data_IF_821703105080
#
_entry.id   IF_821703105080
#
_cell.length_a   1.000
_cell.length_b   1.000
_cell.length_c   1.000
_cell.angle_alpha   90.00
_cell.angle_beta   90.00
_cell.angle_gamma   90.00
#
_symmetry.space_group_name_H-M   'P 1'
#
loop_
_entity.id
_entity.type
_entity.pdbx_description
1 polymer ?
#
# COMPACT_ATOMS: atom_id res chain seq x y z
N UNK A 1 20.07 37.84 -2.32
CA UNK A 1 19.74 37.06 -1.11
C UNK A 1 18.40 36.71 -1.33
N UNK A 2 18.24 35.69 -2.35
CA UNK A 2 16.81 35.59 -2.55
C UNK A 2 15.71 34.58 -1.58
N UNK A 3 15.49 34.54 -1.25
CA UNK A 3 14.19 33.79 -0.45
C UNK A 3 13.57 33.58 -1.46
N UNK A 4 13.06 32.30 -1.81
CA UNK A 4 12.30 31.26 -2.32
C UNK A 4 11.17 31.37 -1.57
N UNK A 5 10.21 31.76 -2.22
CA UNK A 5 9.14 31.58 -0.70
C UNK A 5 8.52 30.28 -1.36
N UNK A 6 8.13 29.51 -0.15
CA UNK A 6 7.58 28.01 -0.31
C UNK A 6 6.42 28.05 -0.92
N UNK A 7 6.56 27.23 -1.92
CA UNK A 7 5.09 27.15 -2.98
C UNK A 7 3.86 26.83 -2.04
N UNK A 8 2.95 27.25 -2.31
CA UNK A 8 2.35 27.56 -1.14
C UNK A 8 0.80 26.20 -2.18
N UNK A 9 1.34 24.95 -1.77
CA UNK A 9 0.79 23.94 -2.77
C UNK A 9 -0.93 24.06 -3.29
N UNK A 10 -1.27 24.53 -4.74
CA UNK A 10 -1.97 25.00 -5.37
C UNK A 10 -3.03 24.10 -5.49
N UNK A 11 -4.54 24.52 -4.98
CA UNK A 11 -5.50 23.34 -4.82
C UNK A 11 -6.23 22.77 -6.02
N UNK A 12 -5.65 21.78 -6.76
CA UNK A 12 -6.11 20.85 -7.23
C UNK A 12 -6.00 19.11 -6.73
N UNK A 13 -6.41 18.24 -5.90
CA UNK A 13 -6.36 17.34 -5.28
C UNK A 13 -4.77 17.46 -4.21
N UNK A 14 -5.83 16.82 -2.78
CA UNK A 14 -5.38 17.66 -2.18
C UNK A 14 -4.08 16.34 -1.05
N UNK A 15 -3.41 16.70 -1.27
CA UNK A 15 -2.57 16.26 -0.06
C UNK A 15 -2.75 16.53 1.22
N UNK A 16 -3.18 15.13 2.32
CA UNK A 16 -3.33 15.59 3.41
C UNK A 16 -2.27 16.02 3.81
N UNK A 17 -2.40 17.01 4.71
CA UNK A 17 -1.64 17.11 5.71
C UNK A 17 -2.19 17.11 6.89
N UNK A 18 -1.48 16.23 7.80
CA UNK A 18 -1.64 15.65 9.12
C UNK A 18 -1.01 16.58 10.00
N UNK A 19 -1.79 17.04 11.07
CA UNK A 19 -1.60 18.26 11.96
C UNK A 19 -1.03 17.45 13.42
N UNK A 20 -2.05 16.30 13.87
CA UNK A 20 -2.61 16.34 15.13
C UNK A 20 -2.12 14.68 15.31
N UNK A 21 -1.41 14.33 16.56
CA UNK A 21 -1.29 13.23 17.25
C UNK A 21 -2.02 12.00 16.65
N UNK A 22 -3.25 12.37 17.15
CA UNK A 22 -4.53 11.37 17.24
C UNK A 22 -4.84 11.10 15.42
N UNK A 23 -4.72 11.95 14.85
CA UNK A 23 -4.32 11.86 13.35
C UNK A 23 -3.39 11.05 12.69
N UNK A 24 -2.52 10.95 13.02
CA UNK A 24 -0.97 10.18 12.86
C UNK A 24 -1.23 9.01 13.31
N UNK A 25 -1.59 8.57 14.14
CA UNK A 25 -2.36 7.19 14.61
C UNK A 25 -3.23 6.45 13.98
N UNK A 26 -4.29 7.40 13.61
CA UNK A 26 -5.07 6.69 12.80
C UNK A 26 -4.57 6.48 11.58
N UNK A 27 -3.73 6.96 11.05
CA UNK A 27 -3.24 6.87 9.57
C UNK A 27 -2.22 5.69 9.63
N UNK A 28 -1.85 5.85 10.69
CA UNK A 28 -0.52 4.43 10.99
C UNK A 28 -1.70 3.23 11.30
N UNK A 29 -2.59 3.23 11.38
CA UNK A 29 -3.60 2.12 12.06
C UNK A 29 -4.32 1.85 10.45
N UNK A 30 -4.90 2.48 9.65
CA UNK A 30 -5.34 2.59 8.56
C UNK A 30 -4.16 2.45 7.35
N UNK A 31 -2.76 2.20 8.15
CA UNK A 31 -1.95 1.69 6.78
C UNK A 31 -1.48 0.42 7.10
N UNK A 32 -1.09 -0.38 8.47
CA UNK A 32 -1.04 -1.57 8.85
C UNK A 32 -2.22 -2.25 8.46
N UNK A 33 -3.37 -1.85 8.09
CA UNK A 33 -5.00 -2.56 8.02
C UNK A 33 -4.73 -2.43 6.83
N UNK A 34 -4.08 -1.45 5.97
CA UNK A 34 -4.27 -1.64 4.62
C UNK A 34 -6.24 -0.69 4.18
N UNK A 35 -6.72 -0.19 5.25
CA UNK A 35 -8.19 -0.23 4.97
C UNK A 35 -8.20 1.46 4.10
N UNK A 36 -7.42 2.01 3.65
CA UNK A 36 -7.80 2.97 3.08
C UNK A 36 -7.80 2.57 1.24
N UNK A 37 -7.74 1.17 0.97
CA UNK A 37 -8.42 0.28 -0.07
C UNK A 37 -6.83 0.89 -0.92
N UNK A 38 -6.21 1.87 -1.08
CA UNK A 38 -5.57 2.07 -2.09
C UNK A 38 -4.12 2.51 -1.70
N UNK A 39 -2.97 2.50 -2.39
CA UNK A 39 -1.64 2.86 -2.16
C UNK A 39 -1.88 4.64 -1.44
N UNK A 40 -0.58 4.29 -0.62
CA UNK A 40 -0.70 5.52 0.42
C UNK A 40 0.82 6.38 0.24
N UNK A 41 1.18 7.19 -0.04
CA UNK A 41 2.38 7.74 -0.18
C UNK A 41 2.56 9.06 0.90
N UNK A 42 3.37 8.55 2.04
CA UNK A 42 3.88 9.35 3.32
C UNK A 42 5.27 10.00 2.54
N UNK A 43 4.75 11.94 2.55
CA UNK A 43 6.32 12.37 2.96
C UNK A 43 6.64 13.17 3.95
N UNK A 44 7.95 13.19 4.26
CA UNK A 44 8.12 14.06 5.61
C UNK A 44 8.99 15.15 4.82
N UNK A 45 8.58 16.45 5.63
CA UNK A 45 9.70 17.18 5.66
C UNK A 45 10.54 17.26 5.90
N UNK A 46 11.85 18.10 5.43
CA UNK A 46 13.38 18.27 6.23
C UNK A 46 12.94 18.73 7.34
N UNK A 47 13.82 18.12 8.43
CA UNK A 47 13.85 18.88 9.88
C UNK A 47 14.11 19.98 9.84
N UNK A 48 15.36 20.98 9.19
CA UNK A 48 15.65 21.91 9.13
C UNK A 48 15.18 23.24 8.39
N UNK A 49 14.98 22.88 7.20
CA UNK A 49 14.29 23.34 6.20
C UNK A 49 12.71 24.02 6.75
N UNK A 50 11.86 22.81 6.67
CA UNK A 50 10.59 22.36 6.60
C UNK A 50 10.33 22.32 5.48
N UNK A 51 11.01 22.02 4.23
CA UNK A 51 11.15 21.68 2.69
C UNK A 51 10.78 20.74 2.45
N UNK A 52 9.91 20.12 1.80
CA UNK A 52 9.34 18.85 0.81
C UNK A 52 10.24 19.16 -0.78
N UNK A 53 10.93 18.17 -0.75
CA UNK A 53 11.44 18.52 -2.56
C UNK A 53 11.11 17.86 -3.47
N UNK A 54 10.12 16.62 -3.35
CA UNK A 54 9.12 16.11 -4.55
C UNK A 54 8.30 17.09 -5.12
N UNK A 55 7.79 16.89 -6.26
CA UNK A 55 6.81 18.10 -6.80
C UNK A 55 5.38 16.86 -6.70
N UNK A 56 4.95 17.50 -5.50
CA UNK A 56 3.41 16.16 -5.03
C UNK A 56 2.66 17.15 -6.08
N UNK A 57 2.70 18.12 -6.80
CA UNK A 57 1.24 18.58 -7.77
C UNK A 57 1.54 17.67 -8.95
N UNK A 58 2.19 17.41 -9.13
CA UNK A 58 2.69 16.54 -10.45
C UNK A 58 2.58 15.23 -10.21
N UNK A 59 2.98 14.19 -8.94
CA UNK A 59 2.72 12.98 -8.86
C UNK A 59 0.82 12.91 -8.62
N UNK A 60 0.36 14.18 -8.25
CA UNK A 60 -1.19 14.12 -8.14
C UNK A 60 -1.81 14.36 -9.16
N UNK A 61 -1.64 15.20 -10.05
CA UNK A 61 -2.17 15.68 -11.38
C UNK A 61 -2.42 13.86 -12.08
N UNK A 62 -0.92 13.30 -11.87
CA UNK A 62 -0.87 11.69 -12.56
C UNK A 62 -1.67 10.57 -11.77
N UNK A 63 -1.82 10.68 -10.77
CA UNK A 63 -2.78 9.51 -9.88
C UNK A 63 -3.87 10.45 -9.63
N UNK A 64 -5.16 11.01 -9.98
CA UNK A 64 -5.93 12.03 -9.64
C UNK A 64 -6.74 10.89 -8.77
N UNK A 65 -7.36 10.49 -7.50
CA UNK A 65 -7.67 9.58 -6.46
C UNK A 65 -7.39 8.30 -6.37
N UNK A 66 -6.48 7.82 -7.18
CA UNK A 66 -5.79 6.86 -6.94
C UNK A 66 -4.82 6.22 -6.01
N UNK A 67 -4.22 6.85 -5.59
CA UNK A 67 -2.91 7.42 -4.38
C UNK A 67 -3.36 8.38 -3.21
N UNK A 68 -3.37 8.09 -1.97
CA UNK A 68 -3.72 8.53 -1.13
C UNK A 68 -1.73 9.75 -0.67
N UNK A 69 -1.92 10.72 -0.45
CA UNK A 69 -0.73 11.50 -0.46
C UNK A 69 -0.82 11.95 0.70
N UNK A 70 0.14 11.99 1.60
CA UNK A 70 0.48 12.58 3.16
C UNK A 70 1.51 13.39 3.31
N UNK A 71 1.48 14.12 3.91
CA UNK A 71 2.34 15.09 4.38
C UNK A 71 2.66 15.41 5.90
N UNK A 72 3.76 15.03 6.45
CA UNK A 72 4.03 15.18 7.58
C UNK A 72 5.33 16.58 7.96
N UNK A 73 4.84 17.59 7.67
CA UNK A 73 5.82 19.01 8.23
C UNK A 73 6.48 18.75 9.90
N UNK A 74 5.42 18.00 10.46
CA UNK A 74 5.92 18.44 11.66
C UNK A 74 6.93 16.94 12.29
N UNK A 75 8.03 17.46 13.39
CA UNK A 75 9.29 15.85 13.40
C UNK A 75 8.51 15.24 15.12
N UNK A 76 7.92 16.38 15.25
CA UNK A 76 6.82 15.22 16.67
C UNK A 76 6.23 14.46 16.15
N UNK A 77 5.42 14.82 14.97
CA UNK A 77 4.61 13.71 15.06
C UNK A 77 5.78 12.41 13.81
N UNK A 78 6.73 12.91 13.09
CA UNK A 78 7.19 11.71 13.07
C UNK A 78 8.05 10.70 14.09
N UNK A 79 8.05 10.84 15.22
CA UNK A 79 8.23 10.67 16.52
C UNK A 79 7.02 9.69 16.72
N UNK A 80 6.38 10.28 16.49
CA UNK A 80 4.48 9.29 17.28
C UNK A 80 4.39 8.15 16.00
N UNK A 81 4.24 8.66 14.95
CA UNK A 81 4.31 7.83 13.77
C UNK A 81 4.92 6.47 13.87
N UNK A 82 6.68 6.56 14.10
CA UNK A 82 7.56 5.63 14.12
C UNK A 82 7.07 4.90 15.21
N UNK A 83 6.70 5.49 16.53
CA UNK A 83 6.40 4.33 17.57
C UNK A 83 4.73 3.02 17.31
N UNK A 84 4.20 3.80 16.08
CA UNK A 84 3.09 3.00 15.72
C UNK A 84 2.68 2.22 14.46
N UNK A 85 4.29 2.08 13.62
CA UNK A 85 4.14 1.64 12.59
C UNK A 85 5.62 0.24 13.19
N UNK A 86 5.70 -0.77 12.60
CA UNK A 86 6.71 -1.87 11.96
C UNK A 86 8.23 -0.96 11.95
N UNK A 87 8.84 -1.71 12.94
CA UNK A 87 10.28 -0.90 12.93
C UNK A 87 10.79 -0.74 11.03
N UNK A 88 11.73 0.28 11.23
CA UNK A 88 12.54 0.56 9.59
C UNK A 88 11.29 0.83 8.38
N UNK A 89 10.25 1.03 9.28
CA UNK A 89 9.00 1.40 7.98
C UNK A 89 8.74 2.71 7.98
N UNK A 90 8.92 3.43 8.40
CA UNK A 90 8.82 4.96 8.66
C UNK A 90 9.53 5.86 8.00
N UNK A 91 9.47 6.79 6.84
CA UNK A 91 10.32 7.79 6.51
C UNK A 91 10.48 9.05 7.64
N UNK A 92 11.47 9.69 7.21
CA UNK A 92 12.27 10.78 8.23
C UNK A 92 13.09 11.82 7.68
N UNK A 93 12.90 13.15 7.99
CA UNK A 93 14.23 14.64 7.60
C UNK A 93 13.83 14.21 5.67
N UNK A 94 12.96 14.40 5.31
CA UNK A 94 12.47 15.15 3.45
C UNK A 94 12.53 13.65 2.98
N UNK A 95 13.03 12.15 3.77
CA UNK A 95 12.18 10.74 2.64
C UNK A 95 11.28 10.94 2.70
N UNK A 96 10.64 9.70 1.70
CA UNK A 96 9.01 9.36 1.38
C UNK A 96 9.02 7.91 1.34
N UNK A 97 7.75 7.60 1.43
CA UNK A 97 8.01 6.19 1.26
C UNK A 97 6.22 5.88 0.64
N UNK A 98 6.40 4.87 0.03
CA UNK A 98 5.17 4.31 -0.44
C UNK A 98 4.32 3.32 0.37
N UNK A 99 3.08 2.94 0.82
CA UNK A 99 2.79 1.65 1.03
C UNK A 99 1.52 1.03 0.52
N UNK A 100 1.72 0.27 -0.26
CA UNK A 100 1.05 -0.57 -0.96
C UNK A 100 -0.25 -1.08 -0.13
N UNK A 101 -1.72 -0.97 0.07
CA UNK A 101 -2.72 -1.13 0.33
C UNK A 101 -2.84 -2.70 0.28
N UNK A 102 -2.74 -3.61 -1.00
CA UNK A 102 -2.85 -4.38 -1.73
C UNK A 102 -1.81 -5.76 -0.93
N UNK A 103 -1.03 -4.95 -0.22
CA UNK A 103 -0.19 -6.32 -0.01
C UNK A 103 0.52 -5.72 0.99
N UNK A 104 0.73 -6.45 1.76
CA UNK A 104 1.27 -6.16 3.42
C UNK A 104 2.51 -6.67 3.95
N UNK A 105 3.05 -7.47 2.91
CA UNK A 105 4.60 -7.99 3.30
C UNK A 105 5.44 -7.02 3.58
N UNK A 106 5.50 -5.46 3.22
CA UNK A 106 6.02 -4.71 3.61
C UNK A 106 6.57 -4.58 5.29
N UNK A 107 5.60 -5.00 6.24
CA UNK A 107 5.13 -5.09 7.18
C UNK A 107 6.56 -6.04 7.84
N UNK A 108 6.59 -6.77 7.36
CA UNK A 108 7.69 -8.19 7.50
C UNK A 108 9.23 -7.73 7.06
N UNK A 109 9.10 -6.82 5.70
CA UNK A 109 10.28 -6.40 5.24
C UNK A 109 9.99 -5.27 4.77
N UNK A 110 10.45 -4.08 5.19
CA UNK A 110 10.60 -3.19 5.23
C UNK A 110 11.48 -2.47 4.02
N UNK A 111 12.22 -3.04 3.32
CA UNK A 111 13.14 -2.53 2.22
C UNK A 111 12.80 -3.74 1.32
N UNK A 112 11.63 -4.18 1.18
CA UNK A 112 10.87 -5.37 0.11
C UNK A 112 10.72 -4.53 -0.89
N UNK A 113 11.27 -4.66 -2.34
CA UNK A 113 10.26 -3.17 -3.22
C UNK A 113 10.82 -2.14 -3.67
N UNK A 114 12.24 -1.40 -2.85
CA UNK A 114 12.43 -0.41 -2.81
C UNK A 114 10.99 0.79 -2.55
N UNK A 115 10.18 0.47 -1.65
CA UNK A 115 9.40 1.88 -1.20
C UNK A 115 9.67 2.28 -0.84
N UNK A 116 11.24 2.94 0.29
CA UNK A 116 11.20 3.61 0.51
C UNK A 116 12.38 4.71 -0.04
N UNK A 117 12.14 5.97 0.26
CA UNK A 117 13.07 7.03 -1.08
C UNK A 117 13.49 8.10 -0.19
N UNK A 118 14.65 8.12 0.41
CA UNK A 118 15.69 8.85 1.10
C UNK A 118 16.70 9.57 0.33
N UNK A 119 16.71 10.50 1.24
CA UNK A 119 18.08 11.44 0.66
C UNK A 119 17.79 12.46 -0.85
N UNK A 120 16.30 12.96 -1.17
CA UNK A 120 15.56 13.67 -1.43
C UNK A 120 16.08 15.16 -1.28
N UNK A 121 16.78 16.15 -2.12
CA UNK A 121 17.45 17.23 -2.06
C UNK A 121 16.60 17.87 -3.08
N UNK A 122 16.88 19.52 -3.11
CA UNK A 122 16.08 20.39 -4.19
C UNK A 122 17.21 19.66 -5.79
N UNK A 123 18.15 18.88 -5.75
CA UNK A 123 19.58 18.96 -6.87
C UNK A 123 18.92 17.86 -7.35
N UNK A 124 17.84 16.90 -6.79
CA UNK A 124 17.37 15.34 -7.18
C UNK A 124 15.89 15.30 -7.08
N UNK A 125 14.90 16.29 -6.98
CA UNK A 125 13.78 16.50 -6.39
C UNK A 125 12.93 15.98 -7.20
N UNK A 126 12.89 16.40 -8.62
CA UNK A 126 12.68 16.46 -9.95
C UNK A 126 12.65 14.76 -10.27
N UNK A 127 13.70 13.97 -10.22
CA UNK A 127 14.31 13.31 -10.68
C UNK A 127 13.56 11.48 -9.70
N UNK A 128 13.43 11.98 -8.32
CA UNK A 128 13.23 11.33 -7.73
C UNK A 128 11.72 11.32 -7.59
N UNK A 129 11.33 11.91 -7.70
CA UNK A 129 9.33 12.35 -8.32
C UNK A 129 9.10 11.46 -9.29
N UNK A 130 9.68 11.66 -10.49
CA UNK A 130 9.62 10.53 -11.73
C UNK A 130 9.92 8.88 -11.72
N UNK A 131 10.74 8.53 -10.13
CA UNK A 131 10.87 7.49 -10.11
C UNK A 131 9.74 7.39 -8.96
N UNK A 132 9.43 7.90 -8.57
CA UNK A 132 8.10 7.62 -6.96
C UNK A 132 7.04 7.55 -8.30
N UNK A 133 6.50 8.22 -9.30
CA UNK A 133 5.49 7.69 -10.27
C UNK A 133 5.37 6.91 -10.95
N UNK A 134 6.73 6.74 -11.59
CA UNK A 134 7.21 4.83 -12.33
C UNK A 134 6.61 4.05 -10.80
N UNK A 135 7.36 3.90 -9.72
CA UNK A 135 7.06 3.02 -8.97
C UNK A 135 5.48 3.06 -8.30
N UNK A 136 4.52 3.91 -8.81
CA UNK A 136 3.09 4.61 -7.76
C UNK A 136 2.20 3.33 -9.42
N UNK A 137 2.88 3.77 -10.71
CA UNK A 137 2.65 2.81 -11.54
C UNK A 137 2.93 1.24 -11.66
N UNK A 138 3.33 0.84 -11.01
CA UNK A 138 3.97 -0.47 -11.04
C UNK A 138 2.95 -1.33 -9.75
N UNK A 139 2.66 -0.47 -8.52
CA UNK A 139 1.92 -1.34 -7.55
C UNK A 139 0.33 -0.79 -7.83
N UNK A 140 0.09 0.31 -8.31
CA UNK A 140 -1.41 0.47 -8.94
C UNK A 140 -2.09 -0.61 -10.14
N UNK A 141 -0.88 -1.25 -10.85
CA UNK A 141 -1.09 -2.48 -11.96
C UNK A 141 -1.08 -3.71 -11.26
N UNK A 142 -0.57 -4.09 -9.89
CA UNK A 142 -0.80 -4.99 -9.13
C UNK A 142 -1.60 -5.30 -8.01
N UNK A 143 -2.18 -3.63 -7.63
CA UNK A 143 -3.10 -3.56 -6.95
C UNK A 143 -4.47 -4.69 -8.09
N UNK A 144 -4.63 -4.18 -9.28
CA UNK A 144 -5.53 -4.06 -10.41
C UNK A 144 -5.20 -6.06 -10.46
N UNK A 145 -4.35 -6.24 -10.32
CA UNK A 145 -3.98 -7.41 -10.80
C UNK A 145 -4.87 -8.28 -10.06
N UNK A 146 -4.76 -8.04 -8.41
CA UNK A 146 -4.95 -8.86 -7.14
C UNK A 146 -6.53 -8.50 -6.94
N UNK A 147 -6.71 -7.55 -7.46
CA UNK A 147 -8.48 -7.40 -7.42
C UNK A 147 -9.33 -8.11 -8.68
N UNK A 148 -8.76 -8.37 -9.44
CA UNK A 148 -9.10 -9.35 -10.62
C UNK A 148 -9.18 -10.70 -10.69
N UNK A 149 -7.83 -11.11 -9.52
CA UNK A 149 -8.45 -12.66 -8.99
C UNK A 149 -9.08 -12.76 -8.17
N UNK A 150 -9.19 -11.94 -7.06
CA UNK A 150 -10.34 -12.05 -5.86
C UNK A 150 -11.74 -11.47 -6.08
N UNK A 151 -11.96 -11.07 -7.94
CA UNK A 151 -13.33 -10.80 -8.48
C UNK A 151 -13.93 -12.16 -8.57
N UNK A 152 -14.81 -12.53 -7.70
CA UNK A 152 -15.95 -14.52 -8.06
C UNK A 152 -16.01 -13.78 -9.39
N UNK A 153 -15.91 -15.27 -10.48
CA UNK A 153 -16.00 -15.38 -11.45
C UNK A 153 -17.69 -14.82 -11.74
N UNK A 154 -18.04 -13.92 -12.79
CA UNK A 154 -19.75 -13.75 -12.80
C UNK A 154 -20.26 -14.88 -13.68
N UNK A 155 -20.74 -15.81 -12.76
CA UNK A 155 -21.76 -17.07 -13.05
C UNK A 155 -21.18 -18.35 -12.39
N UNK A 156 -20.61 -17.99 -10.51
CA UNK A 156 -20.74 -19.18 -9.57
C UNK A 156 -21.84 -19.31 -8.98
N UNK A 157 -22.86 -20.00 -9.91
CA UNK A 157 -23.84 -19.95 -9.34
C UNK A 157 -24.38 -20.91 -8.42
N UNK A 158 -24.20 -20.78 -6.72
CA UNK A 158 -23.70 -21.17 -5.58
C UNK A 158 -25.08 -22.02 -5.28
N UNK A 159 -25.91 -22.24 -6.19
CA UNK A 159 -27.28 -23.02 -5.89
C UNK A 159 -27.19 -24.12 -6.41
N UNK A 160 -26.66 -24.99 -7.61
CA UNK A 160 -26.23 -26.31 -8.19
C UNK A 160 -25.39 -27.14 -7.39
N UNK A 161 -26.02 -27.04 -6.29
CA UNK A 161 -25.93 -28.71 -5.46
C UNK A 161 -26.60 -29.73 -6.05
N UNK A 162 -26.23 -30.03 -7.31
CA UNK A 162 -27.12 -31.08 -8.48
C UNK A 162 -27.18 -31.85 -7.09
N UNK A 163 -27.93 -33.12 -6.82
CA UNK A 163 -28.21 -34.72 -6.37
C UNK A 163 -27.41 -35.08 -7.48
N UNK A 164 -26.34 -35.98 -6.97
CA UNK A 164 -26.04 -37.15 -7.76
C UNK A 164 -27.12 -38.40 -8.29
N UNK A 165 -28.24 -38.28 -9.04
CA UNK A 165 -28.69 -39.02 -9.46
C UNK A 165 -28.49 -39.99 -10.54
N UNK A 166 -27.25 -40.80 -9.80
CA UNK A 166 -26.98 -42.06 -10.45
C UNK A 166 -27.63 -43.21 -10.37
N UNK A 167 -27.90 -44.04 -10.92
CA UNK A 167 -29.15 -45.18 -10.34
C UNK A 167 -27.73 -46.06 -10.18
N UNK A 168 -27.15 -46.85 -9.22
CA UNK A 168 -26.69 -47.94 -8.76
C UNK A 168 -27.36 -49.13 -9.19
N UNK A 169 -27.56 -49.51 -10.21
CA UNK A 169 -27.94 -50.78 -11.18
C UNK A 169 -26.96 -51.74 -10.20
N UNK A 170 -27.01 -52.89 -9.54
CA UNK A 170 -26.10 -53.39 -8.76
C UNK A 170 -25.30 -54.54 -9.49
N UNK A 171 -24.03 -55.05 -8.53
CA UNK A 171 -24.05 -56.61 -8.65
C UNK A 171 -23.70 -56.36 -6.77
N UNK A 172 -24.01 -57.84 -6.78
CA UNK A 172 -23.53 -58.69 -5.02
C UNK A 172 -22.59 -58.67 -4.77
N UNK A 173 -22.39 -58.66 -3.46
CA UNK A 173 -21.26 -59.70 -2.96
C UNK A 173 -20.62 -61.01 -3.59
N UNK A 174 -19.53 -61.61 -2.59
CA UNK A 174 -19.85 -62.55 -1.52
C UNK A 174 -18.44 -62.33 -1.26
N UNK A 175 -18.64 -62.96 0.18
CA UNK A 175 -17.79 -62.97 1.44
C UNK A 175 -16.89 -64.04 1.41
N UNK A 176 -15.87 -64.02 2.52
CA UNK A 176 -14.43 -64.83 2.80
C UNK A 176 -13.61 -65.41 1.91
N UNK A 177 -12.51 -65.61 2.49
CA UNK A 177 -11.71 -66.00 3.06
C UNK A 177 -9.78 -65.67 3.64
N UNK A 178 -9.76 -65.57 4.60
CA UNK A 178 -8.26 -65.87 5.10
C UNK A 178 -7.42 -66.68 4.82
N UNK A 179 -6.33 -65.96 4.27
CA UNK A 179 -4.73 -66.71 4.15
C UNK A 179 -3.73 -65.98 4.73
N UNK A 180 -2.96 -66.59 5.72
CA UNK A 180 -1.67 -66.39 6.21
C UNK A 180 -0.33 -67.13 5.45
N UNK A 181 0.95 -66.80 5.43
CA UNK A 181 2.00 -67.81 5.16
C UNK A 181 3.13 -66.66 4.79
N UNK A 182 4.50 -67.44 5.14
CA UNK A 182 4.68 -68.13 6.10
C UNK A 182 5.61 -67.27 6.99
#
# INVERSE_FOLDING_TARGET
>A
MNTVTADRLPATATAVTVTTVPGILELAESLCTGAAGVPTLVVTAVNRTREVHLDLSRITDEFPDAVRLVVMENPDLTRAFTGAMPPDATPYNGAARIYPAHDLDWMDDPFADDLLFAGITDANGDRVTGVVIDRLRVILAAAAASADLQSPAPGADRTAVRPFRGEFSGALSPRSAMVTSP
#
